data_IF_211215728742
#
_entry.id   IF_211215728742
#
_cell.length_a   1.000
_cell.length_b   1.000
_cell.length_c   1.000
_cell.angle_alpha   90.00
_cell.angle_beta   90.00
_cell.angle_gamma   90.00
#
_symmetry.space_group_name_H-M   'P 1'
#
loop_
_entity.id
_entity.type
_entity.pdbx_description
1 polymer ?
#
# COMPACT_ATOMS: atom_id res chain seq x y z
N UNK A 1 14.81 -40.04 -57.88
CA UNK A 1 14.71 -39.58 -56.72
C UNK A 1 15.31 -37.91 -55.46
N UNK A 2 15.79 -37.41 -56.56
CA UNK A 2 16.60 -36.53 -56.39
C UNK A 2 14.77 -35.16 -56.47
N UNK A 3 13.87 -35.45 -56.90
CA UNK A 3 13.18 -34.05 -57.07
C UNK A 3 12.40 -34.40 -55.68
N UNK A 4 12.36 -35.39 -55.21
CA UNK A 4 11.53 -35.72 -54.28
C UNK A 4 12.05 -35.23 -52.90
N UNK A 5 13.38 -35.21 -52.80
CA UNK A 5 14.09 -34.92 -51.67
C UNK A 5 13.77 -33.31 -51.55
N UNK A 6 14.30 -32.65 -52.77
CA UNK A 6 14.17 -31.16 -52.87
C UNK A 6 13.41 -30.65 -52.63
N UNK A 7 11.70 -30.91 -52.73
CA UNK A 7 10.71 -30.64 -52.42
C UNK A 7 10.57 -30.87 -51.17
N UNK A 8 11.15 -31.81 -49.96
CA UNK A 8 10.78 -31.97 -49.16
C UNK A 8 11.04 -31.13 -48.33
N UNK A 9 12.81 -31.18 -48.47
CA UNK A 9 13.71 -29.58 -47.78
C UNK A 9 13.02 -28.32 -48.15
N UNK A 10 12.58 -27.76 -49.45
CA UNK A 10 11.95 -26.68 -49.79
C UNK A 10 11.09 -26.50 -48.81
N UNK A 11 9.92 -27.45 -48.36
CA UNK A 11 8.32 -27.17 -47.83
C UNK A 11 9.03 -27.21 -46.06
N UNK A 12 9.68 -28.25 -45.88
CA UNK A 12 10.64 -27.53 -44.25
C UNK A 12 11.22 -26.39 -43.95
N UNK A 13 11.96 -26.03 -45.01
CA UNK A 13 12.15 -24.43 -44.97
C UNK A 13 10.97 -23.36 -44.99
N UNK A 14 10.06 -23.73 -45.86
CA UNK A 14 8.87 -23.05 -46.05
C UNK A 14 8.31 -22.96 -44.28
N UNK A 15 8.01 -24.21 -43.56
CA UNK A 15 7.77 -24.72 -42.68
C UNK A 15 8.14 -23.79 -41.19
N UNK A 16 9.83 -23.72 -41.26
CA UNK A 16 10.60 -23.24 -40.77
C UNK A 16 10.68 -21.33 -40.46
N UNK A 17 9.82 -21.12 -41.95
CA UNK A 17 10.16 -19.34 -42.13
C UNK A 17 8.41 -19.15 -41.40
N UNK A 18 7.55 -20.11 -41.22
CA UNK A 18 6.28 -19.49 -40.64
C UNK A 18 6.34 -19.63 -39.46
N UNK A 19 7.05 -21.01 -38.89
CA UNK A 19 7.26 -20.30 -37.56
C UNK A 19 7.69 -19.16 -36.92
N UNK A 20 9.22 -18.73 -37.57
CA UNK A 20 9.70 -17.94 -37.04
C UNK A 20 8.86 -16.22 -37.15
N UNK A 21 8.38 -16.54 -37.88
CA UNK A 21 7.07 -15.29 -38.49
C UNK A 21 6.16 -15.28 -37.38
N UNK A 22 5.69 -16.71 -37.20
CA UNK A 22 4.45 -16.38 -35.71
C UNK A 22 5.28 -15.66 -34.62
N UNK A 23 6.45 -16.25 -34.34
CA UNK A 23 7.30 -16.04 -32.97
C UNK A 23 7.73 -14.80 -33.13
N UNK A 24 7.61 -13.87 -34.20
CA UNK A 24 8.29 -12.39 -34.28
C UNK A 24 6.79 -11.75 -34.03
N UNK A 25 5.93 -12.49 -34.32
CA UNK A 25 4.18 -11.62 -34.32
C UNK A 25 3.79 -11.66 -33.13
N UNK A 26 4.18 -12.85 -32.35
CA UNK A 26 4.23 -12.95 -30.81
C UNK A 26 5.13 -11.82 -30.30
N UNK A 27 6.34 -12.14 -29.99
CA UNK A 27 7.32 -11.24 -29.30
C UNK A 27 6.75 -9.77 -29.76
N UNK A 28 6.43 -9.33 -30.82
CA UNK A 28 5.86 -7.69 -31.27
C UNK A 28 4.74 -7.64 -30.24
N UNK A 29 3.64 -8.42 -30.20
CA UNK A 29 2.52 -8.34 -29.33
C UNK A 29 2.78 -8.06 -27.92
N UNK A 30 4.24 -9.00 -26.91
CA UNK A 30 4.19 -8.95 -26.12
C UNK A 30 4.90 -7.41 -25.75
N UNK A 31 5.73 -6.72 -26.65
CA UNK A 31 6.51 -6.06 -26.50
C UNK A 31 5.58 -4.70 -26.51
N UNK A 32 4.03 -4.81 -27.11
CA UNK A 32 3.40 -3.69 -27.10
C UNK A 32 2.61 -3.81 -25.91
N UNK A 33 2.58 -5.19 -24.90
CA UNK A 33 1.82 -4.94 -24.17
C UNK A 33 2.80 -4.35 -22.79
N UNK A 34 3.81 -4.35 -23.15
CA UNK A 34 4.73 -4.62 -21.79
C UNK A 34 5.43 -3.55 -21.73
N UNK A 35 5.47 -2.14 -22.29
CA UNK A 35 5.62 -1.02 -22.78
C UNK A 35 4.92 0.08 -22.68
N UNK A 36 3.59 -0.39 -22.35
CA UNK A 36 2.50 1.05 -22.26
C UNK A 36 3.40 1.54 -20.43
N UNK A 37 3.86 2.62 -20.34
CA UNK A 37 3.93 3.61 -19.69
C UNK A 37 3.23 3.79 -18.85
N UNK A 38 3.16 3.37 -17.43
CA UNK A 38 1.90 3.67 -16.23
C UNK A 38 1.32 5.20 -16.96
N UNK A 39 -0.03 5.45 -16.83
CA UNK A 39 -0.35 6.87 -17.44
C UNK A 39 -0.13 7.48 -16.44
N UNK A 40 0.26 7.26 -15.19
CA UNK A 40 0.25 8.10 -13.35
C UNK A 40 1.94 8.08 -13.05
N UNK A 41 1.92 8.99 -12.10
CA UNK A 41 3.06 9.08 -11.59
C UNK A 41 2.64 9.38 -10.08
N UNK A 42 3.53 8.57 -9.18
CA UNK A 42 3.68 8.77 -7.87
C UNK A 42 4.54 9.68 -7.65
N UNK A 43 3.30 10.90 -7.59
CA UNK A 43 4.36 12.76 -7.05
C UNK A 43 4.90 12.37 -5.53
N UNK A 44 3.94 11.79 -4.74
CA UNK A 44 4.35 11.53 -3.39
C UNK A 44 4.02 10.68 -1.94
N UNK A 45 5.15 10.23 -1.56
CA UNK A 45 3.93 9.11 -0.21
C UNK A 45 4.76 10.15 0.85
N UNK A 46 3.35 10.35 1.58
CA UNK A 46 4.12 11.07 3.22
C UNK A 46 3.18 10.04 4.16
N UNK A 47 4.05 9.68 5.55
CA UNK A 47 4.07 9.03 6.28
C UNK A 47 4.04 10.11 7.74
N UNK A 48 2.92 9.91 8.34
CA UNK A 48 3.17 10.77 9.58
C UNK A 48 3.22 9.63 10.67
N UNK A 49 4.07 8.98 11.56
CA UNK A 49 4.17 8.20 12.40
C UNK A 49 4.12 9.43 13.40
N UNK A 50 3.03 8.45 14.33
CA UNK A 50 2.61 9.08 16.05
C UNK A 50 2.53 7.42 17.31
N UNK A 51 3.01 7.79 18.25
CA UNK A 51 2.83 6.49 19.06
C UNK A 51 1.56 7.24 19.76
N UNK A 52 0.74 5.74 20.12
CA UNK A 52 -0.39 6.14 21.18
C UNK A 52 -0.16 5.03 22.08
N UNK A 53 -1.00 5.33 23.30
CA UNK A 53 -0.94 4.19 24.63
C UNK A 53 -2.20 4.49 25.25
N UNK A 54 -2.57 2.97 25.77
CA UNK A 54 -3.62 2.83 26.35
C UNK A 54 -3.59 2.63 27.88
N UNK A 55 -4.16 3.44 28.84
CA UNK A 55 -3.58 3.01 30.13
C UNK A 55 -5.14 1.76 30.73
N UNK A 56 -4.19 0.81 31.10
CA UNK A 56 -4.90 -0.22 31.79
C UNK A 56 -4.56 0.00 33.07
N UNK A 57 -6.10 -0.24 33.65
CA UNK A 57 -6.35 -0.14 35.01
C UNK A 57 -5.86 -1.15 35.72
N UNK A 58 -4.74 -0.98 36.45
CA UNK A 58 -4.11 -2.06 37.39
C UNK A 58 -3.75 -1.82 38.81
N UNK A 59 -4.32 -2.75 39.99
CA UNK A 59 -3.98 -1.72 41.40
C UNK A 59 -2.57 -2.02 41.67
N UNK A 60 -1.49 -2.89 40.94
CA UNK A 60 -0.28 -2.98 41.26
C UNK A 60 0.43 -1.86 40.66
N UNK A 61 0.43 -1.30 39.82
CA UNK A 61 0.94 -0.43 38.93
C UNK A 61 -0.05 1.21 38.90
N UNK A 62 1.32 2.31 39.11
CA UNK A 62 0.66 3.47 38.75
C UNK A 62 0.56 3.47 37.18
N UNK A 63 1.27 3.03 36.38
CA UNK A 63 1.13 2.89 34.97
C UNK A 63 1.52 1.59 34.43
N UNK A 64 0.20 1.45 33.97
CA UNK A 64 0.30 0.30 33.13
C UNK A 64 -0.05 0.30 31.08
N UNK A 65 0.28 0.58 30.03
CA UNK A 65 0.36 1.16 29.01
C UNK A 65 0.24 0.08 27.97
N UNK A 66 -0.53 -0.21 27.42
CA UNK A 66 -0.09 -0.31 26.07
C UNK A 66 0.15 -0.03 25.22
N UNK A 67 1.16 0.45 24.45
CA UNK A 67 1.76 1.06 23.56
C UNK A 67 1.87 0.63 22.11
N UNK A 68 0.95 1.41 21.34
CA UNK A 68 0.85 1.38 20.09
C UNK A 68 1.18 2.40 19.23
N UNK A 69 1.84 1.95 17.62
CA UNK A 69 2.38 2.84 17.09
C UNK A 69 1.71 2.74 15.55
N UNK A 70 1.16 4.34 15.24
CA UNK A 70 0.30 4.52 14.42
C UNK A 70 0.95 5.10 13.34
N UNK A 71 0.40 4.65 11.68
CA UNK A 71 1.24 5.68 10.55
C UNK A 71 -0.10 6.24 10.13
N UNK A 72 0.12 7.40 9.42
CA UNK A 72 -1.37 8.17 8.83
C UNK A 72 -0.23 8.42 7.40
N UNK A 73 -1.25 7.25 6.09
CA UNK A 73 -0.38 7.33 5.22
C UNK A 73 -1.27 8.15 4.35
N UNK A 74 -0.23 8.88 3.31
CA UNK A 74 -0.99 9.56 2.69
C UNK A 74 0.16 9.23 1.04
N UNK A 75 -1.37 8.99 -0.10
CA UNK A 75 0.04 8.41 -1.17
C UNK A 75 -0.42 9.55 -2.18
N UNK A 76 0.05 10.42 -3.08
CA UNK A 76 -0.15 11.45 -4.09
C UNK A 76 -0.30 10.71 -5.58
N UNK A 77 -0.87 10.90 -6.34
CA UNK A 77 -1.01 10.60 -7.75
C UNK A 77 -1.18 11.25 -8.49
N UNK A 78 -0.90 11.84 -9.70
CA UNK A 78 -0.64 12.66 -10.54
C UNK A 78 -0.85 12.50 -12.14
N UNK A 79 -2.03 12.45 -13.03
CA UNK A 79 -2.22 11.66 -14.12
C UNK A 79 -0.96 12.37 -15.19
N UNK A 80 -0.72 11.75 -16.02
CA UNK A 80 0.45 12.30 -17.00
C UNK A 80 -0.43 13.05 -17.74
N UNK A 81 0.11 14.27 -18.57
CA UNK A 81 -0.37 15.38 -18.81
C UNK A 81 -1.07 14.89 -20.44
N UNK A 82 -0.20 13.73 -21.37
CA UNK A 82 -0.46 13.60 -22.66
C UNK A 82 -1.57 12.13 -22.57
N UNK A 83 -1.99 11.97 -21.32
CA UNK A 83 -2.69 10.85 -20.91
C UNK A 83 -4.32 10.87 -20.87
N UNK A 84 -5.01 10.41 -21.63
CA UNK A 84 -7.13 10.35 -21.34
C UNK A 84 -7.27 9.32 -20.11
N UNK A 85 -6.45 8.74 -20.00
CA UNK A 85 -6.78 7.31 -18.61
C UNK A 85 -7.22 7.76 -17.46
N UNK A 86 -8.46 7.19 -17.25
CA UNK A 86 -9.11 7.61 -16.09
C UNK A 86 -8.73 6.42 -15.04
N UNK A 87 -8.92 6.20 -13.56
CA UNK A 87 -8.76 5.92 -12.57
C UNK A 87 -10.31 5.25 -12.24
N UNK A 88 -9.96 3.82 -12.46
CA UNK A 88 -11.13 3.52 -11.78
C UNK A 88 -11.06 2.34 -10.63
N UNK A 89 -10.01 2.17 -9.94
CA UNK A 89 -9.56 1.86 -8.90
C UNK A 89 -8.08 1.62 -8.24
N UNK A 90 -8.05 2.02 -7.07
CA UNK A 90 -6.46 1.80 -6.36
C UNK A 90 -6.52 1.38 -5.37
N UNK A 91 -5.98 -0.48 -5.27
CA UNK A 91 -6.15 -1.25 -4.08
C UNK A 91 -4.95 -1.39 -3.71
N UNK A 92 -4.66 -0.96 -2.26
CA UNK A 92 -3.31 -1.28 -1.17
C UNK A 92 -3.76 -2.95 -0.30
N UNK A 93 -2.53 -3.56 -0.22
CA UNK A 93 -2.54 -4.58 0.21
C UNK A 93 -0.81 -4.95 0.19
N UNK A 94 -1.10 -5.95 0.72
CA UNK A 94 0.71 -6.96 0.88
C UNK A 94 1.28 -5.96 2.88
N UNK A 95 -0.05 -5.40 3.25
CA UNK A 95 0.71 -5.10 4.34
C UNK A 95 1.59 -5.17 5.33
N UNK A 96 2.63 -5.19 5.26
CA UNK A 96 3.54 -5.84 6.60
C UNK A 96 4.55 -4.93 7.07
N UNK A 97 5.08 -4.83 8.55
CA UNK A 97 6.62 -4.69 9.22
C UNK A 97 7.47 -5.49 8.34
N UNK A 98 8.42 -4.84 8.38
CA UNK A 98 10.03 -5.12 7.88
C UNK A 98 10.53 -6.40 9.19
N UNK A 99 10.23 -5.97 10.03
CA UNK A 99 10.53 -7.20 11.15
C UNK A 99 9.08 -8.15 11.51
N UNK A 100 9.72 -9.18 12.14
CA UNK A 100 8.52 -10.33 12.65
C UNK A 100 7.71 -9.57 14.14
N UNK A 101 7.46 -8.33 14.29
CA UNK A 101 6.63 -7.94 15.04
C UNK A 101 5.39 -8.27 14.58
N UNK A 102 4.83 -10.08 15.39
CA UNK A 102 3.48 -10.63 14.97
C UNK A 102 2.55 -9.89 15.86
N UNK A 103 2.52 -8.67 15.18
CA UNK A 103 1.16 -8.48 15.90
C UNK A 103 0.33 -7.42 15.29
N UNK A 104 -0.82 -7.58 15.69
CA UNK A 104 -1.89 -7.54 14.91
C UNK A 104 -1.62 -5.93 14.40
N UNK A 105 -1.90 -5.90 12.81
CA UNK A 105 -1.56 -4.74 11.93
C UNK A 105 -2.43 -4.33 11.31
N UNK A 106 -3.55 -3.39 11.89
CA UNK A 106 -4.65 -2.75 11.49
C UNK A 106 -4.57 -1.65 10.59
N UNK A 107 -5.53 -1.55 9.70
CA UNK A 107 -5.84 -0.75 8.64
C UNK A 107 -7.13 -0.46 8.68
N UNK A 108 -7.07 1.23 8.62
CA UNK A 108 -8.04 1.99 8.69
C UNK A 108 -8.39 2.83 7.24
N UNK A 109 -9.55 2.50 7.31
CA UNK A 109 -10.14 3.87 5.87
C UNK A 109 -10.59 5.12 7.01
N UNK A 110 -10.10 6.33 6.57
CA UNK A 110 -10.82 7.35 7.02
C UNK A 110 -12.44 7.32 6.95
N UNK A 111 -12.84 7.92 7.98
CA UNK A 111 -14.39 8.18 8.23
C UNK A 111 -14.75 9.56 7.75
N UNK A 112 -13.87 10.66 7.70
CA UNK A 112 -14.35 11.62 7.67
C UNK A 112 -13.04 13.08 7.60
N UNK A 113 -13.02 14.43 7.17
CA UNK A 113 -11.75 14.91 7.49
C UNK A 113 -12.43 16.61 8.37
N UNK A 114 -11.63 16.59 9.49
CA UNK A 114 -11.42 17.53 10.20
C UNK A 114 -10.73 18.48 9.90
N UNK A 115 -11.01 19.68 9.51
CA UNK A 115 -9.84 20.45 9.32
C UNK A 115 -8.50 20.40 9.01
N UNK A 116 -8.83 19.54 7.90
CA UNK A 116 -7.31 18.80 7.24
C UNK A 116 -6.86 17.90 7.95
N UNK A 117 -7.28 17.39 8.95
CA UNK A 117 -6.89 15.95 9.17
C UNK A 117 -8.07 15.12 9.14
N UNK A 118 -7.59 13.76 8.90
CA UNK A 118 -8.85 12.60 8.72
C UNK A 118 -8.89 12.01 9.77
N UNK A 119 -10.26 11.34 10.57
CA UNK A 119 -10.75 11.07 11.51
C UNK A 119 -10.73 9.55 11.20
N UNK A 120 -10.70 8.41 11.86
CA UNK A 120 -10.39 7.20 11.80
C UNK A 120 -11.39 6.42 13.26
N UNK A 121 -12.00 5.57 12.87
CA UNK A 121 -13.16 4.59 13.50
C UNK A 121 -12.56 3.14 13.54
N UNK A 122 -12.61 2.68 14.84
CA UNK A 122 -12.49 1.07 15.26
C UNK A 122 -13.24 0.12 14.21
N UNK A 123 -14.81 1.01 14.03
CA UNK A 123 -15.80 0.26 12.89
C UNK A 123 -15.17 0.51 11.13
N UNK A 124 -14.14 1.24 11.00
CA UNK A 124 -13.64 0.88 9.66
C UNK A 124 -12.30 0.26 9.28
N UNK A 125 -12.23 -0.54 10.35
CA UNK A 125 -11.09 -1.76 9.96
C UNK A 125 -11.45 -2.60 8.91
N UNK A 126 -10.39 -2.49 8.34
CA UNK A 126 -9.73 -3.41 6.89
C UNK A 126 -8.79 -4.92 7.18
N UNK A 127 -8.99 -5.93 7.22
CA UNK A 127 -8.29 -6.77 7.50
C UNK A 127 -7.02 -7.23 6.64
N UNK A 128 -7.27 -7.15 5.43
CA UNK A 128 -5.72 -7.04 4.54
C UNK A 128 -5.47 -5.95 3.35
N UNK A 129 -6.81 -5.79 2.67
CA UNK A 129 -6.89 -4.84 1.66
C UNK A 129 -7.44 -3.57 1.51
N UNK A 130 -7.03 -2.46 1.25
CA UNK A 130 -7.99 -1.00 1.20
C UNK A 130 -8.44 -0.56 -0.57
N UNK A 131 -9.52 -0.40 -0.76
CA UNK A 131 -9.61 0.03 -2.08
C UNK A 131 -10.65 1.11 -2.09
N UNK A 132 -10.07 2.11 -3.25
CA UNK A 132 -10.84 3.46 -3.28
C UNK A 132 -10.94 3.13 -4.88
N UNK A 133 -12.00 4.13 -5.07
CA UNK A 133 -12.92 4.04 -6.15
C UNK A 133 -12.09 5.31 -7.16
N UNK A 134 -12.27 5.19 -8.06
CA UNK A 134 -11.82 6.72 -9.04
C UNK A 134 -13.26 7.22 -9.53
N UNK A 135 -14.46 7.11 -8.89
CA UNK A 135 -15.76 7.80 -9.29
C UNK A 135 -15.67 9.60 -8.46
N UNK A 136 -15.91 10.38 -9.75
CA UNK A 136 -15.91 11.69 -9.07
C UNK A 136 -17.47 11.92 -8.66
N UNK A 137 -17.01 12.48 -7.17
CA UNK A 137 -17.99 12.50 -5.79
C UNK A 137 -17.93 13.61 -5.23
N UNK A 138 -19.49 14.38 -5.60
CA UNK A 138 -19.78 15.42 -4.80
C UNK A 138 -19.69 15.42 -3.52
N UNK A 139 -19.63 14.51 -3.07
CA UNK A 139 -19.81 14.14 -1.17
C UNK A 139 -18.54 13.52 -0.75
N UNK A 140 -17.19 14.59 -0.31
CA UNK A 140 -16.27 14.08 0.29
C UNK A 140 -16.10 13.42 1.98
N UNK A 141 -17.48 12.44 1.85
CA UNK A 141 -17.90 11.38 3.09
C UNK A 141 -16.71 10.11 2.88
N UNK A 142 -16.57 9.94 1.66
CA UNK A 142 -15.95 8.75 1.36
C UNK A 142 -14.60 8.90 0.50
N UNK A 143 -13.19 9.15 0.88
CA UNK A 143 -12.11 9.11 0.61
C UNK A 143 -11.91 8.34 -0.58
N UNK A 144 -12.40 9.01 -2.10
CA UNK A 144 -12.23 8.63 -3.20
C UNK A 144 -11.35 9.18 -3.33
N UNK A 145 -10.40 8.61 -4.42
CA UNK A 145 -9.39 9.42 -5.24
C UNK A 145 -10.44 10.11 -6.54
N UNK A 146 -10.15 11.20 -7.16
CA UNK A 146 -10.53 11.82 -8.33
C UNK A 146 -9.94 10.94 -9.80
N UNK A 147 -10.26 10.60 -10.64
CA UNK A 147 -10.23 9.39 -11.61
C UNK A 147 -9.15 10.16 -12.63
N UNK A 148 -8.73 11.39 -12.05
CA UNK A 148 -7.43 11.77 -12.83
C UNK A 148 -6.68 12.04 -12.24
N UNK A 149 -6.34 11.38 -10.71
CA UNK A 149 -5.38 11.56 -9.67
C UNK A 149 -5.78 12.36 -8.48
N UNK A 150 -4.98 12.26 -7.61
CA UNK A 150 -5.12 13.15 -6.65
C UNK A 150 -4.92 12.07 -4.95
N UNK A 151 -5.03 12.19 -3.61
CA UNK A 151 -4.94 11.95 -2.60
C UNK A 151 -5.21 10.32 -2.16
N UNK A 152 -4.63 9.41 -1.92
CA UNK A 152 -5.20 7.92 -0.94
C UNK A 152 -4.90 8.35 0.38
N UNK A 153 -5.43 8.55 1.46
CA UNK A 153 -5.58 8.53 2.97
C UNK A 153 -5.60 7.02 3.46
N UNK A 154 -4.74 6.73 4.34
CA UNK A 154 -5.31 5.62 5.26
C UNK A 154 -4.45 5.66 6.40
N UNK A 155 -4.78 4.68 7.17
CA UNK A 155 -4.07 4.41 8.67
C UNK A 155 -3.48 3.12 9.20
N UNK A 156 -2.35 3.17 9.21
CA UNK A 156 -2.00 1.52 9.28
C UNK A 156 -1.47 1.77 10.88
N UNK A 157 -2.15 0.97 11.54
CA UNK A 157 -1.48 0.56 13.36
C UNK A 157 -1.11 -0.54 13.64
N UNK A 158 -0.41 -0.13 14.36
CA UNK A 158 0.82 -1.72 15.09
C UNK A 158 0.21 -1.48 16.32
N UNK A 159 -0.91 -2.52 16.62
CA UNK A 159 -1.36 -2.10 18.05
C UNK A 159 -0.68 -3.07 18.96
N UNK A 160 -0.73 -2.38 20.06
CA UNK A 160 0.16 -3.15 21.63
C UNK A 160 1.22 -3.78 20.87
N UNK A 161 2.04 -3.49 20.38
CA UNK A 161 3.09 -3.61 20.19
C UNK A 161 4.56 -3.53 21.48
N UNK A 162 4.04 -2.78 22.38
CA UNK A 162 4.81 -3.34 23.78
C UNK A 162 4.16 -2.71 25.31
N UNK A 163 4.48 -3.09 26.09
CA UNK A 163 3.63 -2.90 27.50
C UNK A 163 4.97 -1.90 28.51
N UNK A 164 4.29 -0.49 28.69
CA UNK A 164 5.02 0.22 29.31
C UNK A 164 4.86 0.00 31.28
N UNK A 165 5.51 -0.27 32.16
CA UNK A 165 5.00 -0.61 33.71
C UNK A 165 5.45 0.79 34.34
N UNK A 166 5.33 1.73 35.04
CA UNK A 166 6.18 1.85 36.06
C UNK A 166 5.21 2.36 37.51
N UNK A 167 6.13 2.90 38.40
CA UNK A 167 5.13 2.63 39.36
C UNK A 167 5.73 4.84 39.85
N UNK A 168 6.28 5.61 39.07
CA UNK A 168 6.52 6.50 39.60
C UNK A 168 5.85 7.60 39.50
N UNK A 169 5.21 7.87 40.73
CA UNK A 169 4.30 8.91 40.52
C UNK A 169 4.27 10.49 39.86
N UNK A 170 5.54 11.17 39.93
CA UNK A 170 5.82 11.58 38.86
C UNK A 170 6.03 11.67 38.01
N UNK A 171 5.97 10.73 37.53
CA UNK A 171 6.28 10.72 35.90
C UNK A 171 5.31 11.58 34.56
N UNK A 172 5.91 12.13 34.13
CA UNK A 172 5.05 12.59 32.82
C UNK A 172 5.52 11.29 31.85
N UNK A 173 4.58 10.76 31.57
CA UNK A 173 4.17 9.95 30.14
C UNK A 173 4.56 11.00 28.52
N UNK A 174 5.40 10.83 27.91
CA UNK A 174 5.23 11.38 26.54
C UNK A 174 4.97 10.52 25.60
N UNK A 175 3.82 10.62 24.58
CA UNK A 175 3.49 9.43 23.68
C UNK A 175 4.20 9.74 22.31
N UNK A 176 5.93 9.34 22.16
CA UNK A 176 6.88 9.76 21.48
C UNK A 176 7.81 8.46 21.38
N UNK A 177 8.54 8.52 20.17
CA UNK A 177 9.75 7.32 20.06
C UNK A 177 10.66 7.08 21.33
N UNK A 178 10.43 8.24 22.18
CA UNK A 178 11.30 7.49 23.35
C UNK A 178 10.50 6.97 24.30
N UNK A 179 8.87 6.58 23.81
CA UNK A 179 8.19 5.73 24.73
C UNK A 179 8.18 4.28 24.04
N UNK A 180 8.48 4.26 22.71
CA UNK A 180 8.84 2.83 21.63
C UNK A 180 10.21 2.13 22.14
N UNK A 181 11.52 2.91 22.24
CA UNK A 181 12.60 2.47 23.09
C UNK A 181 12.53 2.01 24.26
N UNK A 182 11.77 2.46 25.58
CA UNK A 182 11.55 1.91 26.62
C UNK A 182 10.44 0.57 26.53
N UNK A 183 10.47 0.52 25.60
CA UNK A 183 9.40 -1.01 25.16
C UNK A 183 9.77 -1.72 24.72
N UNK A 184 11.50 -1.38 24.24
CA UNK A 184 12.02 -2.28 23.63
C UNK A 184 12.10 -2.33 21.80
N UNK A 185 11.17 -1.16 21.33
CA UNK A 185 10.51 -1.04 19.91
C UNK A 185 12.21 -0.11 19.20
N UNK A 186 12.58 -0.53 18.04
CA UNK A 186 13.73 0.16 17.16
C UNK A 186 12.62 0.45 16.06
N UNK A 187 13.35 1.38 15.13
CA UNK A 187 12.89 2.01 13.97
C UNK A 187 12.57 0.90 13.76
N UNK A 188 13.88 0.09 13.31
CA UNK A 188 13.79 -1.33 12.00
C UNK A 188 12.21 -1.97 12.54
N UNK A 189 12.09 -1.80 13.57
CA UNK A 189 10.60 -2.94 13.88
C UNK A 189 9.24 -2.11 13.43
N UNK A 190 9.82 -1.08 13.39
CA UNK A 190 8.12 -0.42 12.77
C UNK A 190 8.37 0.17 11.31
N UNK A 191 9.22 -0.33 10.25
CA UNK A 191 9.28 -0.08 8.74
C UNK A 191 8.22 -0.68 7.94
N UNK A 192 7.17 0.00 7.43
CA UNK A 192 5.82 -0.31 7.01
C UNK A 192 6.62 -0.57 5.34
N UNK A 193 6.09 -1.87 4.98
CA UNK A 193 6.11 -2.12 3.43
C UNK A 193 4.40 -2.69 2.94
N UNK A 194 3.95 -1.88 1.88
CA UNK A 194 2.86 -2.15 1.49
C UNK A 194 3.08 -2.25 -0.14
N UNK A 195 2.03 -2.84 -1.29
CA UNK A 195 1.51 -2.83 -2.50
C UNK A 195 0.63 -2.16 -2.89
N UNK A 196 0.66 -1.66 -4.18
CA UNK A 196 -0.62 -0.88 -4.61
C UNK A 196 -0.75 -1.22 -6.06
N UNK A 197 -2.06 -1.34 -6.26
CA UNK A 197 -2.38 -1.95 -8.10
C UNK A 197 -3.62 -0.46 -8.26
N UNK A 198 -3.23 0.21 -9.72
CA UNK A 198 -4.04 1.21 -10.00
C UNK A 198 -4.23 0.05 -11.53
N UNK A 199 -6.42 0.39 -11.47
CA UNK A 199 -6.27 0.12 -12.72
C UNK A 199 -7.07 1.05 -13.10
N UNK A 200 -6.87 1.40 -14.44
CA UNK A 200 -8.05 2.26 -15.35
C UNK A 200 -8.61 2.09 -16.61
#
# INVERSE_FOLDING_TARGET
MERKNLIKRCLFLICLAVIFLVMIMIMARYEEEGEKEIPFNLSKILIVSSVDGKDIDDPDNIWNIDVSQVNDVYVYLDRKEDEDCLIKSITFENFKNLTDLEKDLKIYRPTGELEKLYTYSEENYKDKSLSFTGELIDDMKNLEISNIGGMCGFRVANENIGKYISNEENQEIIYDGRLLEKVGIVEEDIKLQFSFDIIV
#
